data_IF_414233179724
#
_entry.id   IF_414233179724
#
_cell.length_a   1.000
_cell.length_b   1.000
_cell.length_c   1.000
_cell.angle_alpha   90.00
_cell.angle_beta   90.00
_cell.angle_gamma   90.00
#
_symmetry.space_group_name_H-M   'P 1'
#
loop_
_entity.id
_entity.type
_entity.pdbx_description
1 polymer ?
#
# COMPACT_ATOMS: atom_id res chain seq x y z
N UNK A 1 -24.22 -2.97 7.36
CA UNK A 1 -24.17 -4.18 7.73
C UNK A 1 -23.21 -5.04 6.56
N UNK A 2 -22.94 -3.78 5.71
CA UNK A 2 -22.09 -4.19 4.88
C UNK A 2 -20.36 -4.65 4.75
N UNK A 3 -20.19 -4.25 5.67
CA UNK A 3 -18.74 -4.99 6.52
C UNK A 3 -18.78 -5.55 6.73
N UNK A 4 -19.78 -6.58 6.94
CA UNK A 4 -19.26 -8.07 7.64
C UNK A 4 -19.80 -8.85 6.40
N UNK A 5 -20.57 -8.96 5.12
CA UNK A 5 -20.53 -9.73 4.31
C UNK A 5 -19.36 -9.61 2.82
N UNK A 6 -18.69 -8.46 2.69
CA UNK A 6 -17.71 -8.43 1.83
C UNK A 6 -16.13 -8.30 2.62
N UNK A 7 -16.11 -7.27 3.69
CA UNK A 7 -15.10 -6.94 4.34
C UNK A 7 -14.41 -8.30 5.25
N UNK A 8 -15.23 -9.69 5.38
CA UNK A 8 -14.01 -10.54 6.14
C UNK A 8 -13.24 -11.32 5.17
N UNK A 9 -13.89 -11.75 4.14
CA UNK A 9 -13.21 -11.94 3.03
C UNK A 9 -12.43 -11.40 2.48
N UNK A 10 -12.36 -10.28 2.05
CA UNK A 10 -11.29 -9.21 1.98
C UNK A 10 -10.50 -8.98 3.12
N UNK A 11 -10.72 -8.56 4.41
CA UNK A 11 -9.52 -8.99 5.08
C UNK A 11 -8.73 -9.88 5.48
N UNK A 12 -9.04 -10.74 5.21
CA UNK A 12 -8.62 -11.93 5.11
C UNK A 12 -7.77 -12.41 3.81
N UNK A 13 -7.91 -12.30 2.84
CA UNK A 13 -7.16 -12.29 1.52
C UNK A 13 -6.19 -11.58 1.76
N UNK A 14 -6.27 -9.89 1.95
CA UNK A 14 -5.64 -8.67 2.59
C UNK A 14 -4.34 -9.33 3.32
N UNK A 15 -4.95 -10.04 4.70
CA UNK A 15 -3.80 -10.44 5.32
C UNK A 15 -3.03 -11.73 4.69
N UNK A 16 -3.59 -12.54 4.10
CA UNK A 16 -2.67 -13.58 3.67
C UNK A 16 -1.76 -12.78 2.54
N UNK A 17 -2.03 -11.55 1.46
CA UNK A 17 -1.33 -11.08 1.05
C UNK A 17 -0.27 -10.36 1.31
N UNK A 18 -0.38 -9.73 2.76
CA UNK A 18 0.48 -8.98 3.49
C UNK A 18 1.46 -10.27 4.16
N UNK A 19 1.25 -11.45 4.41
CA UNK A 19 2.12 -12.36 4.96
C UNK A 19 2.50 -12.71 3.63
N UNK A 20 2.48 -12.88 2.41
CA UNK A 20 2.88 -13.59 1.13
C UNK A 20 4.03 -12.49 0.81
N UNK A 21 3.62 -11.32 1.03
CA UNK A 21 4.83 -9.87 0.69
C UNK A 21 5.89 -10.60 1.67
N UNK A 22 5.73 -10.27 2.82
CA UNK A 22 6.49 -10.66 3.82
C UNK A 22 7.91 -11.96 3.49
N UNK A 23 6.78 -13.35 3.25
CA UNK A 23 7.19 -14.60 2.69
C UNK A 23 8.40 -14.12 1.18
N UNK A 24 8.04 -13.60 0.27
CA UNK A 24 8.13 -13.00 -0.78
C UNK A 24 9.78 -12.21 -1.33
N UNK A 25 9.09 -11.21 -0.15
CA UNK A 25 10.44 -10.59 -0.03
C UNK A 25 12.02 -10.81 0.57
N UNK A 26 11.27 -11.85 1.62
CA UNK A 26 12.77 -12.61 2.02
C UNK A 26 13.33 -14.19 1.13
N UNK A 27 12.01 -14.71 0.57
CA UNK A 27 12.71 -15.24 -0.40
C UNK A 27 13.61 -15.22 -1.44
N UNK A 28 12.92 -13.81 -2.05
CA UNK A 28 13.97 -13.02 -3.40
C UNK A 28 15.00 -12.49 -2.49
N UNK A 29 15.04 -11.92 -1.12
CA UNK A 29 16.51 -11.51 -0.34
C UNK A 29 17.51 -12.90 -0.72
N UNK A 30 17.19 -14.09 -0.40
CA UNK A 30 17.99 -14.60 -0.13
C UNK A 30 18.17 -15.59 -1.76
N UNK A 31 17.43 -15.40 -2.55
CA UNK A 31 17.38 -15.78 -4.35
C UNK A 31 18.27 -15.19 -4.91
N UNK A 32 18.14 -14.02 -4.85
CA UNK A 32 18.91 -12.88 -5.48
C UNK A 32 20.22 -12.55 -4.78
N UNK A 33 20.46 -12.77 -3.52
CA UNK A 33 21.65 -12.38 -2.62
C UNK A 33 22.26 -10.78 -3.13
N UNK A 34 21.11 -10.06 -2.71
CA UNK A 34 21.27 -8.39 -3.22
C UNK A 34 22.56 -8.18 -2.82
N UNK A 35 22.64 -8.42 -1.19
CA UNK A 35 23.91 -7.84 -0.29
C UNK A 35 24.99 -8.65 -0.79
N UNK A 36 25.23 -9.12 -1.77
CA UNK A 36 26.81 -9.17 -2.01
C UNK A 36 27.25 -7.83 -3.53
N UNK A 37 26.32 -6.82 -3.23
CA UNK A 37 26.33 -6.02 -4.35
C UNK A 37 25.83 -4.32 -4.02
N UNK A 38 25.09 -4.81 -2.73
CA UNK A 38 24.72 -3.51 -2.47
C UNK A 38 24.78 -3.71 -0.47
N UNK A 39 25.19 -2.58 -0.43
CA UNK A 39 25.30 -2.65 1.02
C UNK A 39 24.16 -2.05 1.98
N UNK A 40 22.92 -1.57 1.67
CA UNK A 40 22.00 -1.67 1.97
C UNK A 40 20.34 -2.86 1.69
N UNK A 41 21.00 -3.13 1.75
CA UNK A 41 20.43 -4.94 1.00
C UNK A 41 18.63 -4.73 1.95
N UNK A 42 19.11 -4.52 3.29
CA UNK A 42 17.91 -5.20 4.04
C UNK A 42 17.02 -4.14 4.26
N UNK A 43 17.31 -2.74 4.07
CA UNK A 43 16.40 -1.71 4.03
C UNK A 43 15.60 -1.49 2.33
N UNK A 44 16.28 -2.32 1.79
CA UNK A 44 15.50 -2.11 0.32
C UNK A 44 14.46 -3.26 0.39
N UNK A 45 14.93 -4.46 1.55
CA UNK A 45 14.07 -5.65 1.24
C UNK A 45 12.81 -5.14 2.13
N UNK A 46 12.86 -3.74 3.01
CA UNK A 46 12.40 -3.41 3.92
C UNK A 46 10.97 -2.51 2.94
N UNK A 47 11.93 -2.08 2.43
CA UNK A 47 11.16 -0.76 1.15
C UNK A 47 9.60 -1.71 0.80
N UNK A 48 10.33 -3.17 -0.58
CA UNK A 48 9.85 -3.94 -0.80
C UNK A 48 8.90 -4.53 -0.26
N UNK A 49 8.98 -4.90 1.03
CA UNK A 49 7.81 -5.15 1.97
C UNK A 49 6.97 -4.70 2.29
N UNK A 50 7.15 -3.30 2.33
CA UNK A 50 6.14 -1.89 2.71
C UNK A 50 5.31 -1.56 1.52
N UNK A 51 5.55 -1.24 0.60
CA UNK A 51 5.24 -0.94 -0.79
C UNK A 51 4.47 -2.26 -1.35
N UNK A 52 4.75 -3.68 -0.70
CA UNK A 52 3.61 -4.26 -1.06
C UNK A 52 2.85 -5.09 -0.52
N UNK A 53 2.30 -3.98 0.86
CA UNK A 53 1.60 -4.15 1.85
C UNK A 53 1.27 -2.68 2.21
N UNK A 54 0.47 -2.10 1.58
CA UNK A 54 0.15 -0.58 1.63
C UNK A 54 0.58 0.75 0.40
N UNK A 55 1.46 0.13 -0.57
CA UNK A 55 1.56 1.23 -1.44
C UNK A 55 3.20 2.11 -1.61
N UNK A 56 3.01 2.72 -1.92
CA UNK A 56 4.91 3.25 -2.72
C UNK A 56 4.74 4.22 -1.06
N UNK A 57 3.58 4.70 -0.56
CA UNK A 57 3.57 5.34 0.90
C UNK A 57 4.46 4.60 1.84
N UNK A 58 4.36 3.57 1.97
CA UNK A 58 5.10 2.53 2.76
C UNK A 58 6.30 2.36 2.58
N UNK A 59 6.79 2.53 1.28
CA UNK A 59 8.17 2.56 0.55
C UNK A 59 8.84 3.41 1.12
N UNK A 60 8.65 4.90 1.11
CA UNK A 60 8.93 6.02 1.23
C UNK A 60 9.48 6.41 2.66
N UNK A 61 8.44 5.65 3.40
CA UNK A 61 8.52 5.61 5.09
C UNK A 61 9.55 4.77 5.43
N UNK A 62 9.89 3.77 5.02
CA UNK A 62 10.91 3.04 5.47
C UNK A 62 12.09 3.47 4.58
N UNK A 63 12.87 3.72 3.16
CA UNK A 63 13.68 4.76 3.22
C UNK A 63 14.10 6.20 3.69
N UNK A 64 13.15 6.77 4.07
CA UNK A 64 13.59 7.79 5.04
C UNK A 64 13.87 7.48 6.64
N UNK A 65 13.58 5.90 6.86
CA UNK A 65 14.29 5.93 8.22
C UNK A 65 15.20 5.68 8.12
N UNK A 66 16.07 4.77 7.35
CA UNK A 66 17.54 4.16 6.21
C UNK A 66 17.91 4.94 5.98
N UNK A 67 17.80 6.41 5.58
CA UNK A 67 18.52 7.23 4.90
C UNK A 67 18.25 7.33 3.38
N UNK A 68 18.16 5.88 2.88
CA UNK A 68 18.03 5.97 1.62
C UNK A 68 17.71 6.75 0.73
N UNK A 69 16.94 7.91 0.72
CA UNK A 69 17.17 9.30 -0.02
C UNK A 69 18.34 10.02 -0.43
N UNK A 70 19.53 9.73 0.47
CA UNK A 70 20.71 10.46 0.52
C UNK A 70 21.49 9.65 -0.93
N UNK A 71 21.37 8.52 -1.03
CA UNK A 71 21.43 7.74 -2.17
C UNK A 71 20.79 7.61 -3.48
N UNK A 72 20.76 9.05 -4.01
CA UNK A 72 19.89 9.39 -4.86
C UNK A 72 19.46 8.04 -6.15
N UNK A 73 21.19 7.70 -6.71
CA UNK A 73 20.54 6.75 -7.63
C UNK A 73 19.70 5.09 -7.19
N UNK A 74 20.35 4.65 -5.96
CA UNK A 74 19.68 3.36 -5.72
C UNK A 74 18.43 3.95 -5.11
N UNK A 75 17.96 5.21 -4.64
CA UNK A 75 16.63 5.64 -4.36
C UNK A 75 16.16 5.49 -5.58
N UNK A 76 16.06 6.43 -6.72
CA UNK A 76 15.46 6.27 -7.83
C UNK A 76 15.48 5.31 -8.41
N UNK A 77 16.40 4.25 -8.34
CA UNK A 77 16.01 2.89 -9.08
C UNK A 77 14.93 1.70 -8.70
N UNK A 78 15.31 1.78 -7.40
CA UNK A 78 14.53 1.31 -6.40
C UNK A 78 12.59 1.49 -6.81
N UNK A 79 12.50 3.20 -6.71
CA UNK A 79 11.21 3.56 -7.28
C UNK A 79 10.97 3.36 -8.49
N UNK A 80 12.08 3.32 -9.31
CA UNK A 80 11.28 3.26 -11.08
C UNK A 80 11.03 1.58 -11.16
N UNK A 81 11.58 0.70 -10.20
CA UNK A 81 11.06 -0.71 -10.34
C UNK A 81 9.80 -0.92 -9.50
N UNK A 82 10.15 -0.57 -8.24
CA UNK A 82 8.55 -0.50 -7.72
C UNK A 82 7.53 -0.19 -8.57
N UNK A 83 7.23 1.24 -9.10
CA UNK A 83 6.33 1.66 -10.20
C UNK A 83 6.01 1.01 -11.46
N UNK A 84 6.87 0.62 -11.90
CA UNK A 84 6.72 0.16 -13.14
C UNK A 84 5.92 -1.89 -12.65
N UNK A 85 6.87 -2.56 -11.96
CA UNK A 85 6.14 -3.65 -11.54
C UNK A 85 4.65 -3.60 -10.46
N UNK A 86 4.64 -2.19 -9.75
CA UNK A 86 2.97 -1.90 -9.33
C UNK A 86 2.94 -1.80 -10.56
N UNK A 87 2.73 -1.37 -11.60
CA UNK A 87 1.35 -0.84 -12.60
C UNK A 87 1.29 -2.29 -13.30
N UNK A 88 2.50 -3.43 -13.80
CA UNK A 88 2.73 -4.69 -14.56
C UNK A 88 1.35 -5.34 -13.39
N UNK A 89 1.71 -5.57 -11.97
CA UNK A 89 1.25 -6.56 -11.38
C UNK A 89 -0.72 -6.35 -11.13
N UNK A 90 -1.23 -4.52 -11.03
CA UNK A 90 -2.27 -4.35 -11.11
C UNK A 90 -3.23 -4.30 -11.89
N UNK A 91 -2.64 -4.56 -13.39
CA UNK A 91 -2.79 -4.83 -14.76
C UNK A 91 -3.30 -6.11 -14.13
N UNK A 92 -2.29 -6.90 -14.34
CA UNK A 92 -2.29 -8.46 -13.74
C UNK A 92 -3.68 -9.02 -13.01
N UNK A 93 -4.38 -8.13 -12.32
CA UNK A 93 -5.05 -8.33 -10.85
C UNK A 93 -6.58 -8.21 -11.59
N UNK A 94 -6.24 -7.57 -12.83
CA UNK A 94 -7.53 -7.12 -13.63
C UNK A 94 -7.76 -8.46 -15.02
N UNK A 95 -6.52 -8.69 -15.18
CA UNK A 95 -6.38 -9.71 -16.20
C UNK A 95 -7.11 -11.54 -15.47
N UNK A 96 -6.11 -11.43 -14.34
CA UNK A 96 -5.85 -13.18 -14.20
C UNK A 96 -7.53 -13.47 -13.63
N UNK A 97 -8.56 -12.80 -13.03
CA UNK A 97 -9.42 -13.38 -12.71
C UNK A 97 -10.56 -13.66 -13.72
N UNK A 98 -10.73 -13.79 -14.36
CA UNK A 98 -11.63 -13.88 -15.76
C UNK A 98 -10.83 -15.84 -16.45
N UNK A 99 -9.94 -15.79 -16.41
CA UNK A 99 -8.95 -16.38 -17.05
C UNK A 99 -8.90 -17.39 -15.89
N UNK A 100 -8.90 -17.40 -14.38
CA UNK A 100 -8.90 -18.38 -13.66
C UNK A 100 -10.40 -19.15 -13.20
N UNK A 101 -11.51 -18.00 -13.57
CA UNK A 101 -12.45 -18.25 -13.59
C UNK A 101 -13.18 -19.25 -14.51
N UNK A 102 -12.29 -19.26 -15.88
CA UNK A 102 -12.89 -20.11 -16.79
C UNK A 102 -11.76 -21.62 -16.79
N UNK A 103 -10.77 -21.64 -15.92
CA UNK A 103 -10.08 -22.47 -15.78
C UNK A 103 -11.01 -23.76 -14.55
N UNK A 104 -11.27 -23.13 -13.59
CA UNK A 104 -11.49 -22.79 -12.21
C UNK A 104 -12.40 -22.36 -11.14
N UNK A 105 -13.62 -22.60 -12.06
CA UNK A 105 -14.76 -22.00 -11.54
C UNK A 105 -15.23 -22.08 -9.83
N UNK A 106 -15.55 -20.46 -9.85
CA UNK A 106 -15.69 -20.29 -7.97
C UNK A 106 -17.14 -19.41 -8.18
N UNK A 107 -17.77 -19.64 -7.07
CA UNK A 107 -19.03 -19.34 -6.94
C UNK A 107 -18.61 -17.62 -6.44
N UNK A 108 -19.23 -16.48 -7.13
CA UNK A 108 -19.00 -15.10 -6.97
C UNK A 108 -19.53 -14.82 -5.53
N UNK A 109 -19.05 -14.28 -4.33
CA UNK A 109 -20.07 -14.56 -3.18
C UNK A 109 -20.10 -12.43 -3.83
N UNK A 110 -21.36 -12.20 -4.14
CA UNK A 110 -22.15 -10.82 -4.22
C UNK A 110 -22.31 -10.10 -3.21
N UNK A 111 -22.48 -9.00 -2.38
CA UNK A 111 -22.83 -8.79 -0.85
C UNK A 111 -24.93 -8.77 -1.47
N UNK A 112 -25.69 -9.11 -0.75
CA UNK A 112 -26.87 -9.44 -1.09
C UNK A 112 -27.84 -7.77 -0.91
N UNK A 113 -26.99 -6.47 -1.46
CA UNK A 113 -27.16 -5.44 -1.68
C UNK A 113 -26.41 -4.35 -2.77
N UNK A 114 -26.69 -5.03 -3.70
CA UNK A 114 -26.11 -4.29 -5.03
C UNK A 114 -26.50 -2.79 -4.81
N UNK A 115 -26.74 -1.95 -3.70
CA UNK A 115 -26.56 -0.79 -3.76
C UNK A 115 -24.62 -0.41 -3.42
N UNK A 116 -23.88 -0.53 -4.87
CA UNK A 116 -22.95 -0.06 -5.39
C UNK A 116 -23.21 1.20 -5.21
N UNK A 117 -22.38 2.13 -4.47
CA UNK A 117 -23.24 3.72 -4.03
C UNK A 117 -23.03 3.52 -5.55
N UNK A 118 -24.02 4.63 -5.77
CA UNK A 118 -24.37 4.91 -7.03
C UNK A 118 -23.51 5.58 -7.65
N UNK A 119 -23.18 6.32 -8.93
CA UNK A 119 -22.48 7.49 -9.30
C UNK A 119 -22.93 8.44 -7.97
N UNK A 120 -24.14 8.40 -8.36
CA UNK A 120 -24.41 9.91 -7.19
C UNK A 120 -24.47 9.87 -5.49
N UNK A 121 -24.12 8.49 -5.30
CA UNK A 121 -23.77 8.13 -3.63
C UNK A 121 -21.74 8.42 -3.45
N UNK A 122 -21.42 8.22 -4.60
CA UNK A 122 -19.76 8.48 -4.57
C UNK A 122 -20.35 10.12 -4.85
N UNK A 123 -20.49 10.39 -5.84
CA UNK A 123 -20.64 11.26 -6.49
C UNK A 123 -21.05 12.37 -5.00
N UNK A 124 -22.00 11.86 -4.27
CA UNK A 124 -22.28 12.65 -3.35
C UNK A 124 -21.49 12.64 -1.99
N UNK A 125 -20.69 11.39 -2.13
CA UNK A 125 -19.29 11.58 -0.95
C UNK A 125 -18.42 12.82 -1.60
N UNK A 126 -18.14 12.57 -2.88
CA UNK A 126 -17.33 14.01 -3.89
C UNK A 126 -17.87 15.10 -3.38
N UNK A 127 -19.26 15.36 -3.72
CA UNK A 127 -20.14 16.91 -3.10
C UNK A 127 -19.95 16.80 -1.87
N UNK A 128 -19.86 15.67 -1.07
CA UNK A 128 -20.03 16.25 0.19
C UNK A 128 -18.19 16.85 1.10
N UNK A 129 -17.36 16.84 -0.26
CA UNK A 129 -16.13 17.38 -0.31
C UNK A 129 -16.45 18.54 0.07
N UNK A 130 -17.65 19.16 -0.17
CA UNK A 130 -18.11 20.61 -0.98
C UNK A 130 -18.64 20.44 1.36
N UNK A 131 -17.98 20.65 2.05
CA UNK A 131 -17.78 20.79 3.36
C UNK A 131 -17.43 22.31 3.48
N UNK A 132 -18.49 23.23 3.64
CA UNK A 132 -18.11 24.98 4.31
C UNK A 132 -16.73 24.53 5.36
N UNK A 133 -15.25 24.25 4.59
CA UNK A 133 -14.26 24.26 5.65
C UNK A 133 -13.99 25.99 5.88
N UNK A 134 -14.15 25.95 7.65
CA UNK A 134 -13.99 27.10 8.12
C UNK A 134 -12.21 27.01 8.03
N UNK A 135 -11.76 28.35 8.16
CA UNK A 135 -10.18 28.59 8.52
C UNK A 135 -9.46 27.64 9.70
N UNK A 136 -10.47 27.51 10.47
CA UNK A 136 -10.10 26.90 12.23
C UNK A 136 -9.86 25.61 11.53
N UNK A 137 -10.59 24.37 11.03
CA UNK A 137 -10.84 23.37 10.47
C UNK A 137 -9.56 23.33 9.97
N UNK A 138 -9.28 23.99 8.77
CA UNK A 138 -7.64 23.68 8.12
C UNK A 138 -6.80 24.19 9.05
N UNK A 139 -6.74 24.86 9.96
CA UNK A 139 -5.86 24.93 10.76
C UNK A 139 -5.41 24.08 11.76
N UNK A 140 -6.42 23.42 12.62
CA UNK A 140 -6.38 22.53 12.99
C UNK A 140 -6.01 21.11 13.04
N UNK A 141 -6.63 20.81 11.22
CA UNK A 141 -5.80 19.48 10.81
C UNK A 141 -4.71 20.10 10.61
N UNK A 142 -4.08 21.39 9.89
CA UNK A 142 -2.23 21.41 9.65
C UNK A 142 -1.72 21.43 11.03
N UNK A 143 -1.98 21.74 12.10
CA UNK A 143 -1.60 21.38 13.85
C UNK A 143 -1.78 20.34 14.22
N UNK A 144 -2.47 19.70 13.47
CA UNK A 144 -2.33 18.22 14.10
C UNK A 144 -1.29 16.96 13.41
N UNK A 145 -1.21 17.69 11.80
CA UNK A 145 -0.30 17.13 11.17
C UNK A 145 1.20 17.44 11.39
N UNK A 146 1.59 19.12 11.50
CA UNK A 146 2.52 19.26 11.80
C UNK A 146 3.33 19.20 13.59
N UNK A 147 1.81 19.10 14.11
CA UNK A 147 2.43 18.56 15.49
C UNK A 147 2.34 16.93 15.93
N UNK A 148 1.69 16.26 15.01
CA UNK A 148 2.31 14.99 15.13
C UNK A 148 3.67 14.55 14.64
N UNK A 149 4.16 15.43 13.65
CA UNK A 149 5.27 14.76 12.96
C UNK A 149 6.49 15.63 14.60
N UNK A 150 6.45 16.85 14.52
CA UNK A 150 7.32 17.45 15.93
C UNK A 150 7.26 16.39 17.10
N UNK A 151 6.03 16.19 17.30
CA UNK A 151 6.39 14.81 18.68
C UNK A 151 6.76 13.23 18.28
N UNK A 152 6.68 13.30 17.26
CA UNK A 152 7.30 11.89 16.27
C UNK A 152 8.35 12.09 16.48
N UNK A 153 9.52 13.05 15.75
CA UNK A 153 10.82 13.77 15.99
C UNK A 153 11.36 13.87 17.40
N UNK A 154 10.58 14.37 18.54
CA UNK A 154 11.13 14.36 20.22
C UNK A 154 11.10 12.91 20.57
N UNK A 155 9.82 12.38 20.38
CA UNK A 155 9.93 10.84 21.05
C UNK A 155 11.06 10.08 20.54
N UNK A 156 11.59 10.44 19.44
CA UNK A 156 12.79 10.01 18.71
C UNK A 156 13.87 9.96 19.12
N UNK A 157 13.94 11.06 19.35
CA UNK A 157 15.28 11.56 20.58
C UNK A 157 15.16 11.21 21.66
N UNK A 158 14.29 10.77 22.48
CA UNK A 158 13.98 10.15 23.98
C UNK A 158 14.38 8.35 23.54
N UNK A 159 13.51 8.43 22.61
CA UNK A 159 14.10 6.75 22.55
C UNK A 159 14.08 6.76 20.98
N UNK A 160 15.55 6.37 20.39
CA UNK A 160 16.35 6.29 19.04
C UNK A 160 15.66 4.88 18.68
N UNK A 161 15.64 3.96 19.84
CA UNK A 161 15.22 2.92 18.94
C UNK A 161 14.08 2.35 18.15
N UNK A 162 13.06 3.70 18.22
CA UNK A 162 12.12 3.40 17.74
C UNK A 162 11.80 4.32 16.72
N UNK A 163 11.49 3.96 15.25
CA UNK A 163 11.67 4.99 14.66
C UNK A 163 10.45 5.95 14.16
N UNK A 164 11.06 7.05 13.74
CA UNK A 164 9.87 8.32 14.21
C UNK A 164 8.75 8.34 13.44
N UNK A 165 8.58 7.66 12.00
CA UNK A 165 7.89 6.96 11.15
C UNK A 165 6.72 6.33 12.26
N UNK A 166 7.18 5.06 12.27
CA UNK A 166 6.32 4.52 13.44
C UNK A 166 5.37 5.56 14.31
N UNK A 167 6.24 6.01 15.08
CA UNK A 167 5.46 6.70 16.18
C UNK A 167 4.77 7.83 15.56
N UNK A 168 4.75 8.68 14.33
CA UNK A 168 4.31 9.06 13.50
C UNK A 168 2.77 8.67 13.19
N UNK A 169 2.86 7.13 12.55
CA UNK A 169 1.77 6.51 12.15
C UNK A 169 0.98 5.84 13.28
N UNK A 170 1.47 5.89 14.19
CA UNK A 170 0.86 5.49 15.50
C UNK A 170 0.09 6.22 16.21
N UNK A 171 0.50 7.64 16.17
CA UNK A 171 -0.50 9.03 16.55
C UNK A 171 -1.21 9.24 15.49
N UNK A 172 -0.84 9.37 14.32
CA UNK A 172 -2.27 9.42 13.38
C UNK A 172 -3.35 8.35 14.08
N UNK A 173 -2.61 7.38 14.14
CA UNK A 173 -3.84 5.94 14.16
C UNK A 173 -4.82 6.29 15.20
N UNK A 174 -4.10 6.72 16.92
CA UNK A 174 -4.45 7.09 18.02
C UNK A 174 -5.85 8.66 17.34
N UNK A 175 -5.09 9.57 17.13
CA UNK A 175 -6.05 11.20 16.76
C UNK A 175 -6.63 10.48 16.66
N UNK A 176 -6.70 9.86 15.32
CA UNK A 176 -8.29 9.02 14.26
C UNK A 176 -8.99 8.37 15.32
N UNK A 177 -8.93 8.10 16.31
CA UNK A 177 -10.08 7.70 16.99
C UNK A 177 -10.97 8.41 18.15
N UNK A 178 -10.17 9.98 17.61
CA UNK A 178 -11.03 10.40 18.57
C UNK A 178 -12.19 11.15 17.55
N UNK A 179 -13.05 11.78 18.54
CA UNK A 179 -14.24 12.42 17.79
C UNK A 179 -14.08 13.46 17.58
N UNK A 180 -13.88 14.15 18.30
CA UNK A 180 -13.41 15.87 17.43
C UNK A 180 -12.45 16.08 16.49
N UNK A 181 -11.35 14.95 15.99
CA UNK A 181 -10.55 14.68 15.19
C UNK A 181 -11.40 14.28 13.45
N UNK A 182 -12.17 13.00 14.14
CA UNK A 182 -13.27 12.78 13.15
C UNK A 182 -14.35 13.32 12.56
N UNK A 183 -14.43 14.80 13.66
CA UNK A 183 -15.50 15.99 13.07
C UNK A 183 -15.22 16.97 12.24
N UNK A 184 -13.94 17.35 11.97
CA UNK A 184 -12.88 18.08 11.43
C UNK A 184 -13.34 18.27 10.11
N UNK A 185 -14.15 19.29 9.53
CA UNK A 185 -14.27 19.41 7.80
C UNK A 185 -13.00 19.52 7.15
N UNK A 186 -13.15 19.06 6.25
CA UNK A 186 -11.90 19.22 4.91
C UNK A 186 -10.55 17.76 5.10
N UNK A 187 -10.48 17.21 6.13
CA UNK A 187 -9.84 16.17 6.08
C UNK A 187 -9.09 15.68 5.16
N UNK A 188 -11.01 15.14 4.14
CA UNK A 188 -10.40 14.10 3.02
C UNK A 188 -9.93 15.25 2.07
N UNK A 189 -9.73 16.15 2.11
CA UNK A 189 -10.14 17.22 0.65
C UNK A 189 -8.52 17.65 0.95
N UNK A 190 -7.97 17.81 2.24
CA UNK A 190 -6.41 18.11 2.59
C UNK A 190 -5.81 16.86 2.10
N UNK A 191 -6.17 15.74 2.73
CA UNK A 191 -5.58 14.57 2.68
C UNK A 191 -5.28 14.31 1.25
N UNK A 192 -6.60 14.36 0.60
CA UNK A 192 -6.65 14.35 -1.30
C UNK A 192 -5.62 14.83 -2.02
N UNK A 193 -5.54 16.09 -1.40
CA UNK A 193 -4.50 17.15 -2.08
C UNK A 193 -3.31 16.71 -2.14
N UNK A 194 -2.61 16.27 -0.77
CA UNK A 194 -1.44 15.91 -0.19
C UNK A 194 -1.11 14.62 -0.82
N UNK A 195 -2.07 13.90 -0.96
CA UNK A 195 -1.73 12.54 -1.63
C UNK A 195 -1.19 12.32 -2.88
N UNK A 196 -2.34 13.60 -3.81
CA UNK A 196 -1.75 13.64 -5.20
C UNK A 196 -0.76 14.37 -5.04
N UNK A 197 -0.15 15.21 -4.42
CA UNK A 197 1.21 15.76 -4.50
C UNK A 197 2.23 15.11 -4.34
N UNK A 198 2.16 13.84 -3.44
CA UNK A 198 3.21 12.87 -3.03
C UNK A 198 2.95 12.12 -4.21
N UNK A 199 2.28 11.37 -4.59
CA UNK A 199 1.98 10.79 -6.10
C UNK A 199 2.38 11.39 -7.24
N UNK A 200 2.41 12.85 -7.48
CA UNK A 200 3.07 13.43 -8.58
C UNK A 200 4.55 13.33 -8.68
N UNK A 201 4.93 13.64 -7.24
CA UNK A 201 6.43 13.26 -6.91
C UNK A 201 7.45 11.89 -7.07
N UNK A 202 6.18 11.31 -6.79
CA UNK A 202 6.99 9.48 -6.55
C UNK A 202 7.02 9.63 -8.53
N UNK A 203 6.12 10.09 -9.00
CA UNK A 203 5.96 10.10 -10.60
C UNK A 203 7.03 10.39 -11.19
N UNK A 204 7.54 11.65 -10.39
CA UNK A 204 8.41 12.70 -11.45
C UNK A 204 9.89 11.99 -11.15
N UNK A 205 10.06 10.86 -9.67
CA UNK A 205 11.60 9.81 -9.77
C UNK A 205 11.35 8.58 -10.23
N UNK A 206 10.34 8.69 -10.98
CA UNK A 206 10.80 7.23 -11.93
C UNK A 206 11.79 7.56 -13.23
N UNK A 207 13.00 7.59 -12.73
CA UNK A 207 13.75 8.29 -13.80
C UNK A 207 14.63 6.63 -14.38
N UNK A 208 14.05 5.99 -15.65
CA UNK A 208 14.09 5.11 -16.37
C UNK A 208 16.07 5.22 -16.85
N UNK A 209 16.20 6.64 -17.17
CA UNK A 209 17.49 6.63 -17.34
C UNK A 209 18.79 6.16 -16.23
N UNK A 210 18.26 6.69 -14.74
CA UNK A 210 18.99 6.13 -13.86
C UNK A 210 19.09 5.03 -13.52
N UNK A 211 17.59 4.02 -13.53
CA UNK A 211 17.83 2.57 -13.30
C UNK A 211 18.88 2.28 -14.65
N UNK A 212 18.38 2.37 -15.62
CA UNK A 212 19.53 2.03 -16.97
C UNK A 212 21.52 2.38 -16.49
N UNK A 213 21.85 3.19 -15.90
CA UNK A 213 23.20 3.88 -15.88
C UNK A 213 23.02 2.93 -14.45
N UNK A 214 21.93 1.89 -13.40
CA UNK A 214 22.84 1.44 -12.85
C UNK A 214 23.06 0.22 -12.63
N UNK A 215 23.56 -0.20 -13.75
CA UNK A 215 24.00 -1.56 -14.44
C UNK A 215 23.57 -2.78 -13.92
N UNK A 216 23.95 -3.81 -13.25
CA UNK A 216 24.63 -4.86 -12.78
C UNK A 216 23.47 -5.03 -11.09
N UNK A 217 23.30 -3.43 -10.82
CA UNK A 217 22.51 -3.09 -9.18
C UNK A 217 20.79 -2.69 -10.03
N UNK A 218 20.65 -2.31 -11.11
CA UNK A 218 18.73 -1.97 -11.49
C UNK A 218 18.84 -3.97 -12.07
N UNK A 219 19.99 -4.50 -12.36
CA UNK A 219 19.62 -6.06 -12.93
C UNK A 219 18.65 -6.55 -11.45
N UNK A 220 19.87 -6.77 -10.46
CA UNK A 220 19.39 -7.46 -9.30
C UNK A 220 18.20 -6.80 -8.66
N UNK A 221 18.24 -5.37 -8.86
CA UNK A 221 16.25 -5.20 -8.30
C UNK A 221 15.49 -5.47 -8.93
N UNK A 222 15.44 -5.19 -10.17
CA UNK A 222 14.54 -5.54 -11.24
C UNK A 222 13.88 -7.39 -10.93
N UNK A 223 15.42 -8.13 -10.75
CA UNK A 223 15.23 -9.90 -10.92
C UNK A 223 14.38 -10.18 -8.95
N UNK A 224 14.64 -9.23 -8.53
CA UNK A 224 14.25 -9.54 -6.71
C UNK A 224 13.00 -9.10 -6.85
N UNK A 225 12.54 -7.74 -7.14
CA UNK A 225 10.79 -7.34 -7.64
C UNK A 225 10.37 -8.35 -8.05
N UNK A 226 10.31 -8.85 -8.99
CA UNK A 226 10.11 -9.87 -10.29
C UNK A 226 9.42 -10.90 -9.61
N UNK A 227 10.90 -11.78 -8.83
CA UNK A 227 10.74 -12.69 -7.76
C UNK A 227 9.69 -12.33 -6.77
N UNK A 228 9.55 -11.45 -6.05
CA UNK A 228 8.90 -11.23 -5.00
C UNK A 228 7.07 -11.07 -5.16
N UNK A 229 7.25 -10.36 -6.75
CA UNK A 229 5.50 -9.97 -7.31
C UNK A 229 5.19 -11.58 -7.57
N UNK A 230 5.81 -12.47 -8.08
CA UNK A 230 5.53 -13.47 -9.00
C UNK A 230 5.22 -14.79 -7.07
N UNK A 231 5.69 -14.86 -6.20
CA UNK A 231 5.62 -15.23 -5.16
C UNK A 231 4.30 -14.95 -4.35
N UNK A 232 4.57 -13.84 -4.12
CA UNK A 232 3.29 -12.94 -3.50
C UNK A 232 2.01 -13.47 -4.07
N UNK A 233 2.14 -13.27 -5.68
CA UNK A 233 0.56 -14.23 -6.47
C UNK A 233 0.39 -15.10 -6.46
N UNK A 234 1.39 -15.90 -6.58
CA UNK A 234 1.46 -17.96 -6.13
C UNK A 234 0.88 -18.07 -4.79
N UNK A 235 1.29 -17.08 -4.01
CA UNK A 235 0.79 -17.50 -2.57
C UNK A 235 -0.72 -17.06 -2.17
N UNK A 236 -0.95 -15.71 -2.85
CA UNK A 236 -2.41 -15.22 -2.40
C UNK A 236 -3.39 -15.72 -3.44
N UNK A 237 -3.00 -16.05 -4.76
CA UNK A 237 -4.09 -16.63 -5.39
C UNK A 237 -4.28 -18.26 -5.44
N UNK A 238 -3.11 -19.09 -5.21
CA UNK A 238 -2.72 -20.14 -4.41
C UNK A 238 -3.96 -20.95 -3.43
N UNK A 239 -3.44 -19.63 -2.04
CA UNK A 239 -3.86 -20.14 -0.61
C UNK A 239 -5.88 -19.29 -1.02
N UNK A 240 -5.44 -18.15 -1.64
CA UNK A 240 -7.43 -18.24 -1.67
C UNK A 240 -7.83 -18.96 -3.00
N UNK A 241 -7.15 -19.34 -3.79
CA UNK A 241 -7.69 -21.09 -4.61
C UNK A 241 -7.99 -21.99 -3.85
N UNK A 242 -6.95 -22.58 -2.84
CA UNK A 242 -7.47 -23.44 -1.55
C UNK A 242 -8.98 -23.22 -0.68
N UNK A 243 -8.79 -22.18 -0.20
CA UNK A 243 -9.98 -21.72 0.12
C UNK A 243 -10.88 -21.67 -0.27
N UNK A 244 -11.47 -21.81 -1.61
CA UNK A 244 -12.31 -21.82 -2.56
C UNK A 244 -12.96 -20.33 -2.56
N UNK A 245 -12.19 -19.34 -2.70
CA UNK A 245 -12.62 -17.64 -2.27
C UNK A 245 -12.68 -17.50 -3.91
N UNK A 246 -13.93 -16.12 -3.98
CA UNK A 246 -14.14 -15.80 -5.29
C UNK A 246 -12.98 -15.25 -5.90
N UNK A 247 -12.25 -14.92 -7.08
CA UNK A 247 -10.87 -14.66 -7.76
C UNK A 247 -11.51 -13.30 -8.08
N UNK A 248 -12.44 -12.35 -7.98
CA UNK A 248 -12.10 -11.32 -7.66
C UNK A 248 -12.24 -10.66 -6.59
N UNK A 249 -12.59 -11.22 -5.28
CA UNK A 249 -12.02 -10.83 -3.71
C UNK A 249 -10.68 -11.17 -4.25
N UNK A 250 -10.13 -11.88 -4.38
CA UNK A 250 -8.52 -12.64 -3.91
C UNK A 250 -7.62 -11.62 -5.28
N UNK A 251 -8.40 -10.70 -6.07
CA UNK A 251 -7.36 -9.94 -6.85
C UNK A 251 -7.45 -8.34 -6.12
N UNK A 252 -8.75 -8.25 -5.77
CA UNK A 252 -8.90 -6.76 -4.65
C UNK A 252 -8.29 -6.66 -3.82
N UNK A 253 -8.14 -7.91 -2.89
CA UNK A 253 -7.30 -7.98 -2.01
C UNK A 253 -5.95 -7.61 -2.15
N UNK A 254 -5.08 -8.58 -3.45
CA UNK A 254 -3.84 -8.58 -3.74
C UNK A 254 -3.52 -6.66 -3.67
N UNK A 255 -4.30 -6.19 -5.12
CA UNK A 255 -4.40 -5.10 -5.49
C UNK A 255 -4.25 -3.78 -4.51
N UNK A 256 -5.04 -4.05 -2.95
CA UNK A 256 -5.05 -3.46 -1.99
C UNK A 256 -3.42 -3.54 -0.94
N UNK A 257 -3.15 -4.96 -1.31
CA UNK A 257 -1.63 -4.70 -0.37
C UNK A 257 -0.51 -4.21 -1.56
N UNK A 258 -0.88 -4.10 -3.11
CA UNK A 258 0.69 -4.00 -3.46
C UNK A 258 0.09 -2.40 -4.74
N UNK A 259 -1.03 -1.79 -5.02
CA UNK A 259 -1.16 -0.67 -5.34
C UNK A 259 -1.94 0.43 -4.16
N UNK A 260 -2.48 -0.55 -3.40
CA UNK A 260 -2.80 0.37 -1.85
C UNK A 260 -4.43 0.62 -2.12
N UNK A 261 -5.04 1.59 -1.19
CA UNK A 261 -6.15 2.26 -1.12
C UNK A 261 -6.56 3.20 -2.38
N UNK A 262 -5.85 3.75 -2.97
CA UNK A 262 -6.03 4.13 -3.93
C UNK A 262 -6.56 3.54 -5.09
N UNK A 263 -5.98 1.88 -5.54
CA UNK A 263 -5.74 1.64 -6.67
C UNK A 263 -7.08 0.06 -6.66
N UNK A 264 -6.71 -0.15 -5.31
CA UNK A 264 -8.27 -1.56 -4.89
C UNK A 264 -9.40 -0.85 -5.72
N UNK A 265 -10.38 0.12 -5.09
CA UNK A 265 -11.40 0.30 -5.79
C UNK A 265 -11.85 0.36 -7.32
N UNK A 266 -10.53 0.65 -7.70
CA UNK A 266 -10.60 1.05 -9.28
C UNK A 266 -10.54 -0.48 -9.90
N UNK A 267 -9.40 -1.38 -8.95
CA UNK A 267 -9.48 -2.45 -9.38
C UNK A 267 -10.85 -3.11 -9.37
N UNK A 268 -11.58 -3.01 -8.38
CA UNK A 268 -12.85 -3.83 -7.95
C UNK A 268 -14.27 -2.66 -9.03
N UNK A 269 -13.72 -1.76 -9.52
CA UNK A 269 -14.79 -1.01 -10.57
C UNK A 269 -14.47 -2.02 -11.73
N UNK A 270 -13.21 -2.03 -12.13
CA UNK A 270 -13.00 -2.82 -13.63
C UNK A 270 -13.13 -4.42 -13.68
N UNK A 271 -13.49 -5.32 -12.36
CA UNK A 271 -14.17 -6.32 -12.26
C UNK A 271 -15.39 -6.56 -12.46
N UNK A 272 -16.06 -5.15 -12.41
CA UNK A 272 -17.74 -5.28 -12.12
C UNK A 272 -17.68 -5.74 -10.72
N UNK A 273 -17.40 -5.11 -10.00
CA UNK A 273 -17.49 -5.64 -8.60
C UNK A 273 -17.72 -4.37 -7.24
N UNK A 274 -18.32 -3.69 -7.75
CA UNK A 274 -18.87 -2.22 -6.99
C UNK A 274 -19.15 -2.65 -5.89
N UNK A 275 -19.50 -4.02 -5.49
CA UNK A 275 -19.75 -4.46 -3.78
C UNK A 275 -18.27 -4.48 -3.63
N UNK A 276 -16.92 -4.49 -3.62
CA UNK A 276 -15.76 -4.78 -3.16
C UNK A 276 -14.83 -3.20 -3.14
N UNK A 277 -15.73 -1.99 -3.67
CA UNK A 277 -14.77 -0.69 -3.79
C UNK A 277 -14.47 -0.58 -1.82
N UNK A 278 -15.61 -0.26 -1.48
CA UNK A 278 -15.14 0.44 0.40
C UNK A 278 -14.74 -0.93 0.82
N UNK A 279 -14.47 -2.07 0.51
CA UNK A 279 -13.83 -3.10 1.76
C UNK A 279 -12.64 -3.04 0.93
N UNK A 280 -12.28 -2.46 -0.39
CA UNK A 280 -10.84 -2.23 -0.88
C UNK A 280 -10.36 -1.23 -0.70
N UNK A 281 -11.06 0.01 -0.11
CA UNK A 281 -10.12 1.05 0.22
C UNK A 281 -9.87 0.58 1.68
N UNK A 282 -10.97 -0.01 2.69
CA UNK A 282 -10.34 -0.64 4.27
C UNK A 282 -8.96 -1.05 4.06
N UNK A 283 -9.11 -2.49 3.41
CA UNK A 283 -7.90 -2.99 3.41
C UNK A 283 -6.62 -2.35 3.03
N UNK A 284 -6.39 -1.81 1.99
CA UNK A 284 -5.53 -0.85 0.99
C UNK A 284 -5.54 0.70 2.41
N UNK A 285 -6.11 0.74 3.00
CA UNK A 285 -5.95 1.39 4.40
C UNK A 285 -5.42 0.73 5.76
N UNK A 286 -5.75 0.36 5.75
CA UNK A 286 -5.08 -1.33 7.18
C UNK A 286 -3.80 -1.33 6.32
N UNK A 287 -3.05 -1.61 5.12
CA UNK A 287 -1.97 -1.83 4.49
C UNK A 287 -1.24 -0.37 4.99
N UNK A 288 -1.87 0.84 4.26
CA UNK A 288 -1.04 2.21 4.33
C UNK A 288 -0.80 2.38 6.23
N UNK A 289 -1.42 1.82 7.01
CA UNK A 289 -1.34 1.38 8.51
C UNK A 289 -0.59 0.77 9.10
N UNK A 290 -0.32 -0.53 8.07
CA UNK A 290 0.46 -1.51 8.74
C UNK A 290 2.15 -1.73 7.89
N UNK A 291 2.11 -1.52 6.83
CA UNK A 291 3.23 -1.77 5.98
C UNK A 291 4.32 -1.05 6.56
N UNK A 292 4.59 -0.23 6.58
CA UNK A 292 5.52 0.44 7.39
C UNK A 292 6.51 0.16 8.37
N UNK A 293 5.30 -0.86 9.33
CA UNK A 293 6.14 -1.71 10.73
C UNK A 293 6.48 -2.47 9.64
N UNK A 294 5.85 -3.35 8.77
CA UNK A 294 6.22 -5.06 8.27
C UNK A 294 7.41 -4.79 7.65
N UNK A 295 7.89 -3.52 6.81
CA UNK A 295 8.78 -3.01 5.74
C UNK A 295 10.49 -2.97 7.36
N UNK A 296 10.09 -2.00 8.17
CA UNK A 296 11.00 -1.68 8.78
C UNK A 296 11.21 -3.47 10.08
N UNK A 297 10.12 -4.11 10.23
CA UNK A 297 10.73 -5.53 10.72
C UNK A 297 11.51 -6.35 10.19
N UNK A 298 10.87 -6.35 8.87
CA UNK A 298 11.79 -7.25 7.52
C UNK A 298 13.01 -6.89 7.73
N UNK A 299 13.04 -5.15 7.51
CA UNK A 299 14.64 -4.79 7.34
C UNK A 299 15.80 -5.12 8.97
N UNK A 300 14.97 -5.09 9.81
CA UNK A 300 15.90 -5.18 10.93
C UNK A 300 15.91 -7.20 11.34
N UNK A 301 15.12 -7.58 10.60
CA UNK A 301 15.26 -9.12 10.42
C UNK A 301 16.28 -9.80 9.55
N UNK A 302 16.69 -8.77 8.64
CA UNK A 302 17.82 -9.26 7.91
C UNK A 302 18.85 -8.78 8.14
N UNK A 303 19.18 -7.76 9.09
CA UNK A 303 20.60 -7.17 9.59
C UNK A 303 21.24 -8.09 10.60
#
# INVERSE_FOLDING_TARGET
KDLKFAGLPMLTMFTIGAIATVIATLAGYFIVSPQNHMDNAPAIAGMFTGTYTGGSANLNAVALHYSLQKDGNTYAAVNAVDNILTAFWIFMTILLPPILQKIFPRAKKIASHPEGHTEEEIRNLVISIKEEMTIADVSLLLALGFGSMFISSLANNYVPAIPSILVLTTLAIILAQFQFVQKLKGSSLIGMVLVLLFLAVIGAYCDIGALLQSGEVAGSLLLWDVILILIHGILIFGIGGLLKQDWDIISVASNACIGGSTTAPVCAASLDRQDLQVSGIIAGSIGLASGSYLGIMVAEFLK
#
